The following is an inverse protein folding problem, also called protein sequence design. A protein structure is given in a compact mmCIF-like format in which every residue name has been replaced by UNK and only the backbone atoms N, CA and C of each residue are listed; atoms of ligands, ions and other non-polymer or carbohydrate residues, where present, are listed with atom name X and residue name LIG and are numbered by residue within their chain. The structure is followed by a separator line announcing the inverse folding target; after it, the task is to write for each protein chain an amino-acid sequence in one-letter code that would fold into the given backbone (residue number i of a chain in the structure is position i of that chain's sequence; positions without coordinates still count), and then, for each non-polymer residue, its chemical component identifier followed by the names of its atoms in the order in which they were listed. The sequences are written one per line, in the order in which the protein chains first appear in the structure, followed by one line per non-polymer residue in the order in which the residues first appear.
data_IF_808047002566
#
_entry.id   IF_808047002566
#
_cell.length_a   1.000
_cell.length_b   1.000
_cell.length_c   1.000
_cell.angle_alpha   90.00
_cell.angle_beta   90.00
_cell.angle_gamma   90.00
#
_symmetry.space_group_name_H-M   'P 1'
#
loop_
_entity.id
_entity.type
_entity.pdbx_description
1 polymer ?
#
# COMPACT_ATOMS: atom_id res chain seq x y z
N UNK A 1 -15.72 -1.94 33.26
CA UNK A 1 -15.31 -2.10 31.94
C UNK A 1 -15.89 -3.80 31.42
N UNK A 2 -17.28 -3.57 30.36
CA UNK A 2 -17.49 -4.82 30.00
C UNK A 2 -16.84 -4.98 29.05
N UNK A 3 -17.31 -6.04 28.37
CA UNK A 3 -16.27 -7.40 27.24
C UNK A 3 -16.66 -6.60 26.34
N UNK A 4 -17.56 -6.03 25.58
CA UNK A 4 -17.66 -4.96 24.13
C UNK A 4 -16.95 -3.81 24.55
N UNK A 5 -16.82 -3.12 25.72
CA UNK A 5 -15.99 -1.70 25.44
C UNK A 5 -14.52 -2.03 25.46
N UNK A 6 -13.73 -3.28 26.07
CA UNK A 6 -12.67 -3.87 25.91
C UNK A 6 -12.35 -4.49 24.65
N UNK A 7 -13.31 -5.25 24.06
CA UNK A 7 -12.95 -4.73 22.60
C UNK A 7 -13.20 -3.49 21.64
N UNK A 8 -14.10 -3.26 22.13
CA UNK A 8 -14.13 -2.01 20.91
C UNK A 8 -12.16 -1.32 21.67
N UNK A 9 -11.98 -0.88 22.75
CA UNK A 9 -10.93 -0.01 23.05
C UNK A 9 -9.51 -0.93 22.26
N UNK A 10 -9.47 -2.14 22.27
CA UNK A 10 -8.41 -2.82 21.41
C UNK A 10 -8.69 -2.63 20.20
N UNK A 11 -9.89 -2.93 19.70
CA UNK A 11 -9.46 -2.34 18.12
C UNK A 11 -9.30 -0.95 17.53
N UNK A 12 -9.78 -0.17 18.34
CA UNK A 12 -9.21 1.54 17.87
C UNK A 12 -7.85 1.25 18.25
N UNK A 13 -6.96 0.79 19.35
CA UNK A 13 -5.56 0.75 19.40
C UNK A 13 -4.77 -0.02 18.32
N UNK A 14 -5.35 -1.15 18.50
CA UNK A 14 -5.05 -2.22 16.69
C UNK A 14 -4.91 -1.30 15.52
N UNK A 15 -6.15 -0.43 15.28
CA UNK A 15 -5.58 0.37 14.27
C UNK A 15 -5.18 1.56 14.24
N UNK A 16 -5.20 2.51 15.78
CA UNK A 16 -3.76 2.88 15.43
C UNK A 16 -2.77 2.67 15.46
N UNK A 17 -2.24 1.26 15.72
CA UNK A 17 -0.85 1.05 15.98
C UNK A 17 -0.62 0.42 14.38
N UNK A 18 -1.67 0.23 13.50
CA UNK A 18 -1.52 0.06 11.85
C UNK A 18 -1.15 1.33 11.46
N UNK A 19 -2.10 2.38 11.13
CA UNK A 19 -1.58 3.39 11.30
C UNK A 19 -0.47 4.10 11.35
N UNK A 20 0.04 4.12 12.32
CA UNK A 20 1.36 4.42 12.62
C UNK A 20 2.67 3.45 11.80
N UNK A 21 2.14 1.78 11.56
CA UNK A 21 2.80 1.41 11.07
C UNK A 21 3.44 1.55 9.66
N UNK A 22 2.04 2.24 9.46
CA UNK A 22 1.92 2.38 7.32
C UNK A 22 3.03 3.94 7.45
N UNK A 23 2.78 5.34 8.53
CA UNK A 23 3.19 5.90 8.18
C UNK A 23 4.98 6.19 8.26
N UNK A 24 5.39 4.75 9.43
CA UNK A 24 6.82 4.24 9.52
C UNK A 24 7.80 3.64 8.45
N UNK A 25 6.16 2.56 7.88
CA UNK A 25 7.30 2.35 6.77
C UNK A 25 6.80 3.01 6.15
N UNK A 26 6.58 4.29 5.03
CA UNK A 26 6.92 4.78 4.63
C UNK A 26 8.37 5.89 4.66
N UNK A 27 8.83 6.11 5.78
CA UNK A 27 10.15 6.45 6.25
C UNK A 27 11.09 5.22 5.95
N UNK A 28 11.01 3.89 5.99
CA UNK A 28 12.04 2.74 6.29
C UNK A 28 12.08 2.84 4.69
N UNK A 29 11.21 2.77 3.67
CA UNK A 29 11.01 2.94 2.30
C UNK A 29 12.46 3.81 2.18
N UNK A 30 12.18 4.87 2.43
CA UNK A 30 13.39 6.27 2.10
C UNK A 30 14.35 5.93 2.41
N UNK A 31 14.93 4.93 4.04
CA UNK A 31 16.23 5.12 4.06
C UNK A 31 16.67 4.00 3.64
N UNK A 32 16.01 2.90 3.11
CA UNK A 32 16.19 1.63 2.46
C UNK A 32 16.80 2.14 0.79
N UNK A 33 16.33 2.95 0.18
CA UNK A 33 16.18 4.04 -1.22
C UNK A 33 18.19 4.41 -0.26
N UNK A 34 18.17 4.97 0.34
CA UNK A 34 19.70 5.59 0.63
C UNK A 34 20.26 4.76 0.81
N UNK A 35 20.35 3.72 1.16
CA UNK A 35 21.25 2.47 1.66
C UNK A 35 21.53 1.53 0.24
N UNK A 36 20.48 1.55 -0.91
CA UNK A 36 20.79 1.33 -1.93
C UNK A 36 21.06 -0.22 -1.91
N UNK A 37 20.29 -1.12 -0.91
CA UNK A 37 20.49 -2.46 -1.04
C UNK A 37 19.46 -3.08 -1.43
N UNK A 38 18.90 -3.51 -2.61
CA UNK A 38 18.00 -4.67 -3.15
C UNK A 38 16.91 -5.05 -2.09
N UNK A 39 17.15 -6.01 -1.28
CA UNK A 39 16.48 -6.79 -0.54
C UNK A 39 16.12 -5.77 0.49
N UNK A 40 16.79 -4.76 0.98
CA UNK A 40 16.28 -3.87 1.90
C UNK A 40 14.97 -2.87 1.33
N UNK A 41 15.02 -2.32 0.08
CA UNK A 41 14.24 -1.98 -0.50
C UNK A 41 12.73 -2.51 -0.93
N UNK A 42 13.50 -4.12 -1.42
CA UNK A 42 11.95 -4.25 -1.47
C UNK A 42 10.89 -4.52 -0.05
N UNK A 43 12.03 -5.24 0.82
CA UNK A 43 11.22 -5.41 2.01
C UNK A 43 10.88 -4.37 2.65
N UNK A 44 11.56 -3.39 2.48
CA UNK A 44 10.45 -1.77 3.00
C UNK A 44 9.71 -1.82 2.11
N UNK A 45 9.19 -1.83 0.97
CA UNK A 45 8.31 -1.89 0.16
C UNK A 45 6.95 -2.89 0.20
N UNK A 46 7.55 -3.85 0.70
CA UNK A 46 6.28 -4.92 0.78
C UNK A 46 5.26 -4.62 1.82
N UNK A 47 6.47 -3.88 3.48
CA UNK A 47 5.82 -3.80 4.43
C UNK A 47 4.76 -2.62 4.31
N UNK A 48 4.92 -2.02 3.26
CA UNK A 48 3.92 -1.04 3.26
C UNK A 48 2.55 -1.19 2.15
N UNK A 49 2.94 -2.15 1.42
CA UNK A 49 1.70 -2.50 0.63
C UNK A 49 0.93 -3.50 1.81
N UNK A 50 1.59 -4.33 2.14
CA UNK A 50 0.83 -4.92 3.39
C UNK A 50 -0.44 -4.36 4.41
N UNK A 51 0.53 -2.73 5.19
CA UNK A 51 0.24 -2.41 5.93
C UNK A 51 -1.11 -1.52 5.31
N UNK A 52 -1.17 -1.29 3.64
CA UNK A 52 -2.41 -0.69 3.45
C UNK A 52 -3.66 -1.84 3.14
N UNK A 53 -3.27 -3.04 3.38
CA UNK A 53 -3.87 -4.27 2.86
C UNK A 53 -4.95 -4.32 4.10
N UNK A 54 -3.77 -4.28 5.20
CA UNK A 54 -4.67 -4.24 6.55
C UNK A 54 -5.39 -3.23 7.09
N UNK A 55 -4.69 -2.07 7.33
CA UNK A 55 -5.35 -0.82 7.24
C UNK A 55 -7.02 -0.80 6.48
N UNK A 56 -6.83 -1.26 5.11
CA UNK A 56 -8.22 -1.07 4.68
C UNK A 56 -9.27 -2.08 5.49
N UNK A 57 -8.82 -3.48 5.69
CA UNK A 57 -9.76 -4.35 6.38
C UNK A 57 -10.25 -3.92 7.78
N UNK A 58 -9.26 -3.03 8.52
CA UNK A 58 -9.62 -2.39 9.89
C UNK A 58 -10.89 -1.21 9.13
N UNK A 59 -11.13 -1.00 8.29
CA UNK A 59 -11.82 0.29 7.64
C UNK A 59 -12.90 0.08 7.02
N UNK A 60 -12.93 -1.32 7.03
CA UNK A 60 -13.74 -1.96 5.99
C UNK A 60 -14.23 -1.71 4.51
N UNK A 61 -12.77 -1.44 3.95
CA UNK A 61 -12.36 -1.56 2.77
C UNK A 61 -11.50 -2.95 2.28
N UNK A 62 -12.56 -3.95 1.65
CA UNK A 62 -11.67 -5.28 1.59
C UNK A 62 -10.31 -4.98 0.81
N UNK A 63 -9.89 -6.83 0.87
CA UNK A 63 -8.86 -6.74 -0.06
C UNK A 63 -8.72 -6.55 -1.63
N UNK A 64 -10.14 -7.49 -2.14
CA UNK A 64 -10.76 -6.91 -2.97
C UNK A 64 -10.90 -5.90 -4.22
N UNK A 65 -11.45 -5.06 -2.71
CA UNK A 65 -12.09 -3.25 -3.15
C UNK A 65 -11.07 -3.06 -3.30
N UNK A 66 -9.81 -3.07 -2.40
CA UNK A 66 -8.85 -2.49 -2.36
C UNK A 66 -8.01 -2.25 -3.86
N UNK A 67 -7.98 -3.83 -4.40
CA UNK A 67 -7.58 -4.41 -5.73
C UNK A 67 -8.09 -3.75 -6.81
N UNK A 68 -9.40 -3.23 -6.85
CA UNK A 68 -10.07 -2.99 -7.95
C UNK A 68 -9.66 -1.11 -7.70
N UNK A 69 -9.39 -0.82 -6.60
CA UNK A 69 -9.16 0.64 -6.50
C UNK A 69 -8.01 0.71 -7.47
N UNK A 70 -6.99 0.35 -7.27
CA UNK A 70 -5.46 -0.13 -7.34
C UNK A 70 -6.12 -0.14 -9.45
N UNK A 71 -6.45 -1.12 -9.71
CA UNK A 71 -6.76 -1.65 -11.16
C UNK A 71 -7.16 -0.19 -11.71
N UNK A 72 -7.96 0.11 -11.29
CA UNK A 72 -8.93 1.91 -11.67
C UNK A 72 -8.04 3.04 -11.53
N UNK A 73 -7.00 3.10 -10.48
CA UNK A 73 -6.25 3.96 -10.72
C UNK A 73 -5.06 3.80 -11.79
N UNK A 74 -4.82 2.86 -12.06
CA UNK A 74 -4.16 2.13 -13.21
C UNK A 74 -4.45 2.34 -14.53
N UNK A 75 -5.82 2.97 -15.04
CA UNK A 75 -6.61 2.79 -15.77
C UNK A 75 -6.98 4.08 -16.24
N UNK A 76 -6.93 4.95 -15.07
CA UNK A 76 -7.29 6.46 -15.16
C UNK A 76 -6.27 7.15 -16.15
N UNK A 77 -6.75 8.17 -16.04
CA UNK A 77 -5.83 9.16 -16.63
C UNK A 77 -4.99 9.58 -16.03
N UNK A 78 -3.61 9.66 -16.33
CA UNK A 78 -1.73 10.61 -15.64
C UNK A 78 -2.27 11.61 -15.61
N UNK A 79 -1.18 12.12 -14.56
CA UNK A 79 -1.13 13.52 -14.32
C UNK A 79 0.47 14.10 -15.34
N UNK A 80 0.51 14.62 -15.35
CA UNK A 80 1.85 15.71 -15.90
C UNK A 80 3.08 14.52 -16.30
N UNK A 81 3.16 14.56 -14.63
CA UNK A 81 4.54 14.14 -14.20
C UNK A 81 4.27 12.40 -14.55
N UNK A 82 3.14 11.35 -14.26
CA UNK A 82 2.78 10.26 -14.10
C UNK A 82 2.83 9.81 -16.16
N UNK A 83 2.46 10.86 -16.56
CA UNK A 83 2.64 10.65 -18.06
C UNK A 83 3.88 10.79 -18.75
N UNK A 84 4.85 11.61 -18.21
CA UNK A 84 6.23 11.63 -18.37
C UNK A 84 6.96 10.28 -17.99
N UNK A 85 6.50 9.30 -17.01
CA UNK A 85 7.25 8.70 -16.71
C UNK A 85 6.56 6.97 -17.42
N UNK A 86 4.85 7.49 -18.13
CA UNK A 86 4.32 6.49 -18.60
C UNK A 86 5.38 6.58 -20.29
N UNK A 87 5.76 7.64 -21.09
CA UNK A 87 6.22 7.91 -22.25
C UNK A 87 7.91 7.59 -22.28
N UNK A 88 8.35 7.53 -21.13
CA UNK A 88 9.88 7.30 -20.81
C UNK A 88 10.20 5.98 -20.69
N UNK A 89 9.49 5.26 -19.94
CA UNK A 89 9.24 4.05 -18.80
C UNK A 89 8.47 3.26 -19.16
N UNK A 90 6.95 3.56 -19.51
CA UNK A 90 6.16 2.50 -19.69
C UNK A 90 5.42 1.42 -18.24
N UNK A 91 5.96 2.43 -16.80
CA UNK A 91 5.75 1.68 -15.87
C UNK A 91 4.67 1.31 -15.65
N UNK A 92 3.53 2.05 -15.92
CA UNK A 92 2.18 1.97 -15.42
C UNK A 92 1.68 0.86 -16.58
N UNK A 93 1.90 0.77 -17.71
CA UNK A 93 1.52 -0.27 -18.78
C UNK A 93 2.35 -1.53 -17.97
N UNK A 94 3.56 -1.68 -17.56
CA UNK A 94 4.08 -2.51 -17.32
C UNK A 94 3.24 -3.49 -15.76
N UNK A 95 3.09 -2.31 -15.41
CA UNK A 95 2.43 -3.05 -13.59
C UNK A 95 1.34 -3.27 -14.37
N UNK A 96 0.02 -2.71 -14.91
CA UNK A 96 -1.33 -3.31 -15.75
C UNK A 96 -0.85 -4.84 -15.99
N UNK A 97 -0.05 -5.38 -16.62
CA UNK A 97 0.12 -6.49 -17.90
C UNK A 97 0.78 -7.12 -16.45
N UNK A 98 1.55 -6.94 -15.49
CA UNK A 98 1.83 -7.88 -14.60
C UNK A 98 0.68 -8.34 -13.19
N UNK A 99 0.26 -7.46 -13.19
CA UNK A 99 -1.42 -7.85 -12.14
C UNK A 99 -1.79 -8.83 -13.34
N UNK A 100 -2.26 -8.33 -14.27
CA UNK A 100 -3.22 -9.44 -15.37
C UNK A 100 -2.88 -10.74 -15.65
N UNK A 101 -1.50 -11.17 -15.38
CA UNK A 101 -0.62 -12.33 -15.74
C UNK A 101 -0.88 -12.81 -14.16
N UNK A 102 -0.52 -11.98 -12.87
CA UNK A 102 -1.12 -12.75 -11.43
C UNK A 102 -2.24 -13.41 -11.43
N UNK A 103 -3.51 -12.93 -12.02
CA UNK A 103 -4.81 -13.19 -12.26
C UNK A 103 -4.87 -14.51 -12.45
#
# INVERSE_FOLDING_TARGET
MNVRESDMIRKIRLLEWVKAELAVGVGEVMRAIAGGVRSSMADAMARVVVSCYVLGRHLGVGYEELDEAVSRRLEGPLGIEEQEIEDRCGDYRALRRYRRLKE
#
